data_IF_345327770714
#
_entry.id   IF_345327770714
#
_cell.length_a   1.000
_cell.length_b   1.000
_cell.length_c   1.000
_cell.angle_alpha   90.00
_cell.angle_beta   90.00
_cell.angle_gamma   90.00
#
_symmetry.space_group_name_H-M   'P 1'
#
loop_
_entity.id
_entity.type
_entity.pdbx_description
1 polymer ?
#
# COMPACT_ATOMS: atom_id res chain seq x y z
N UNK A 1 -0.60 -8.81 -41.84
CA UNK A 1 0.15 -9.17 -40.68
C UNK A 1 -0.25 -7.73 -39.41
N UNK A 2 -1.55 -8.38 -38.61
CA UNK A 2 -1.75 -6.49 -38.25
C UNK A 2 -0.73 -6.54 -36.83
N UNK A 3 0.20 -5.61 -36.95
CA UNK A 3 1.10 -5.12 -36.14
C UNK A 3 0.17 -4.72 -34.89
N UNK A 4 0.50 -5.66 -34.29
CA UNK A 4 -0.27 -4.63 -32.36
C UNK A 4 0.84 -3.69 -31.56
N UNK A 5 0.48 -2.31 -31.67
CA UNK A 5 1.17 -1.46 -31.20
C UNK A 5 1.34 -2.01 -29.43
N UNK A 6 2.09 -1.09 -29.22
CA UNK A 6 2.77 -1.03 -27.64
C UNK A 6 1.44 -1.17 -26.79
N UNK A 7 0.73 -2.03 -25.38
CA UNK A 7 0.22 -1.66 -24.80
C UNK A 7 -0.10 -0.21 -23.58
N UNK A 8 -0.72 0.73 -24.15
CA UNK A 8 -0.61 1.75 -23.13
C UNK A 8 -1.42 0.84 -21.36
N UNK A 9 0.16 0.96 -21.05
CA UNK A 9 -0.36 0.27 -19.52
C UNK A 9 -1.16 1.64 -18.54
N UNK A 10 -2.33 1.39 -18.51
CA UNK A 10 -3.28 2.74 -17.76
C UNK A 10 -2.31 3.17 -16.53
N UNK A 11 -1.68 4.44 -16.48
CA UNK A 11 -1.59 4.52 -14.89
C UNK A 11 -2.09 4.50 -13.87
N UNK A 12 -1.75 3.73 -12.83
CA UNK A 12 -2.92 3.74 -11.86
C UNK A 12 -2.60 4.89 -10.91
N UNK A 13 -3.48 4.97 -10.08
CA UNK A 13 -3.97 6.55 -9.24
C UNK A 13 -2.55 5.81 -8.61
N UNK A 14 -2.26 7.56 -7.95
CA UNK A 14 -1.28 7.54 -6.53
C UNK A 14 -2.24 6.40 -5.50
N UNK A 15 -3.67 6.40 -5.13
CA UNK A 15 -4.36 5.95 -4.45
C UNK A 15 -4.60 4.25 -4.49
N UNK A 16 -4.44 4.06 -5.48
CA UNK A 16 -4.21 2.66 -6.27
C UNK A 16 -2.90 1.76 -5.88
N UNK A 17 -2.17 2.69 -5.31
CA UNK A 17 -0.29 1.90 -5.63
C UNK A 17 -0.27 2.04 -4.02
N UNK A 18 -0.93 3.18 -3.14
CA UNK A 18 -0.21 3.11 -2.00
C UNK A 18 -1.32 2.35 -0.91
N UNK A 19 -0.89 0.95 -0.04
CA UNK A 19 -1.67 0.73 0.53
C UNK A 19 -1.70 0.91 1.87
N UNK A 20 -2.28 0.82 2.33
CA UNK A 20 -3.34 0.89 3.90
C UNK A 20 -3.11 -0.17 4.59
N UNK A 21 -3.05 -0.02 5.36
CA UNK A 21 -3.11 -1.27 6.29
C UNK A 21 -2.03 -2.48 6.42
N UNK A 22 -1.57 -2.78 7.74
CA UNK A 22 0.18 -3.99 8.40
C UNK A 22 -0.21 -4.80 7.84
N UNK A 23 -1.14 -6.18 7.36
CA UNK A 23 -0.82 -7.18 6.62
C UNK A 23 0.15 -7.13 6.07
N UNK A 24 -0.04 -6.33 4.47
CA UNK A 24 0.53 -6.06 3.42
C UNK A 24 2.07 -5.81 3.75
N UNK A 25 2.66 -4.94 4.84
CA UNK A 25 3.46 -4.26 5.40
C UNK A 25 4.90 -5.57 5.98
N UNK A 26 4.18 -6.58 6.42
CA UNK A 26 4.78 -8.05 6.93
C UNK A 26 5.00 -8.79 5.75
N UNK A 27 3.69 -8.68 4.71
CA UNK A 27 4.27 -9.18 3.42
C UNK A 27 5.58 -8.90 2.63
N UNK A 28 5.28 -7.61 2.88
CA UNK A 28 6.24 -7.03 2.57
C UNK A 28 7.92 -6.83 2.94
N UNK A 29 7.77 -7.42 3.92
CA UNK A 29 9.24 -7.00 4.89
C UNK A 29 9.71 -8.30 5.82
N UNK A 30 8.52 -9.68 6.03
CA UNK A 30 9.06 -10.45 6.83
C UNK A 30 9.92 -11.20 5.83
N UNK A 31 10.77 -12.13 6.90
CA UNK A 31 12.21 -13.22 6.50
C UNK A 31 11.67 -13.55 5.32
N UNK A 32 10.16 -14.20 5.18
CA UNK A 32 9.59 -14.92 3.83
C UNK A 32 9.68 -14.53 2.76
N UNK A 33 9.99 -13.13 2.58
CA UNK A 33 9.90 -12.08 1.15
C UNK A 33 11.34 -12.59 0.71
N UNK A 34 10.65 -12.22 -1.27
CA UNK A 34 12.22 -11.71 -1.78
C UNK A 34 12.80 -10.49 -1.78
N UNK A 35 14.02 -10.84 -1.85
CA UNK A 35 14.75 -9.14 -2.70
C UNK A 35 14.32 -8.58 -3.64
N UNK A 36 13.90 -7.23 -3.00
CA UNK A 36 13.58 -6.18 -3.93
C UNK A 36 12.14 -6.63 -4.23
N UNK A 37 11.52 -7.25 -3.16
CA UNK A 37 9.74 -6.85 -3.06
C UNK A 37 9.85 -6.00 -1.96
N UNK A 38 8.54 -5.20 -2.50
CA UNK A 38 8.03 -3.61 -2.37
C UNK A 38 6.93 -3.40 -2.02
N UNK A 39 6.44 -2.60 -1.24
CA UNK A 39 5.37 -1.88 -1.53
C UNK A 39 5.67 -0.38 -0.94
N UNK A 40 4.51 0.25 -1.39
CA UNK A 40 4.21 1.96 -1.02
C UNK A 40 3.07 1.63 0.28
N UNK A 41 3.65 2.69 1.22
CA UNK A 41 1.94 2.53 2.66
C UNK A 41 2.11 4.16 2.63
N UNK A 42 1.12 4.64 3.28
CA UNK A 42 0.79 5.99 4.24
C UNK A 42 1.14 5.40 5.72
N UNK A 43 2.24 6.14 6.54
CA UNK A 43 1.88 6.13 7.64
C UNK A 43 1.57 7.56 8.41
N UNK A 44 1.29 7.39 9.78
CA UNK A 44 0.98 8.76 10.33
C UNK A 44 2.56 8.75 11.02
N UNK A 45 3.26 9.93 11.20
CA UNK A 45 4.39 9.63 11.79
C UNK A 45 4.24 11.06 12.67
N UNK A 46 4.16 11.09 13.94
CA UNK A 46 3.88 11.84 15.36
C UNK A 46 3.84 13.16 14.80
N UNK A 47 5.03 14.10 14.31
CA UNK A 47 5.71 15.40 14.37
C UNK A 47 5.26 15.24 12.86
N UNK A 48 5.18 14.86 11.48
CA UNK A 48 5.05 15.08 10.17
C UNK A 48 3.87 15.04 9.97
N UNK A 49 2.66 14.31 10.37
CA UNK A 49 1.47 13.87 10.04
C UNK A 49 1.50 12.80 9.19
N UNK A 50 0.64 12.67 7.85
CA UNK A 50 0.60 11.48 7.05
C UNK A 50 1.60 11.67 6.28
N UNK A 51 2.54 10.36 6.14
CA UNK A 51 3.89 10.53 5.35
C UNK A 51 3.75 9.05 4.12
N UNK A 52 4.28 9.14 3.07
CA UNK A 52 4.45 7.74 2.26
C UNK A 52 6.00 7.57 2.40
N UNK A 53 5.81 5.74 2.72
CA UNK A 53 7.02 5.53 2.86
C UNK A 53 7.13 3.73 2.23
N UNK A 54 8.11 3.91 0.98
CA UNK A 54 8.57 2.84 0.18
C UNK A 54 8.87 1.87 1.32
N UNK A 55 8.65 0.84 1.37
CA UNK A 55 8.96 -0.33 1.88
C UNK A 55 9.55 -1.90 1.06
N UNK A 56 10.63 -1.78 1.64
CA UNK A 56 11.42 -2.99 0.63
C UNK A 56 11.85 -4.13 1.55
N UNK A 57 12.14 -5.26 1.19
CA UNK A 57 12.82 -6.16 1.47
C UNK A 57 13.46 -6.39 0.69
N UNK A 58 15.35 -6.21 1.24
CA UNK A 58 16.63 -6.56 0.63
C UNK A 58 17.52 -6.91 1.38
N UNK A 59 18.58 -7.81 0.97
CA UNK A 59 19.90 -7.77 1.65
C UNK A 59 19.35 -8.46 3.48
N UNK A 60 18.23 -9.65 3.29
CA UNK A 60 17.97 -10.04 4.53
C UNK A 60 17.27 -8.91 5.60
N UNK A 61 16.98 -7.78 5.28
CA UNK A 61 16.73 -6.64 6.17
C UNK A 61 15.02 -6.15 5.49
N UNK A 62 14.12 -5.76 6.45
CA UNK A 62 13.13 -4.50 5.86
C UNK A 62 13.99 -2.82 5.59
N UNK A 63 13.60 -2.99 4.70
CA UNK A 63 14.35 -1.16 4.89
C UNK A 63 12.81 -0.46 4.58
N UNK A 64 12.77 0.59 5.35
CA UNK A 64 11.62 2.21 5.18
C UNK A 64 12.13 3.35 4.28
N UNK A 65 12.11 3.53 3.36
CA UNK A 65 12.46 4.57 3.00
C UNK A 65 11.38 5.69 2.62
N UNK A 66 11.67 6.66 3.36
CA UNK A 66 10.46 8.25 3.32
C UNK A 66 10.88 9.09 1.98
N UNK A 67 9.41 8.91 1.40
CA UNK A 67 9.12 9.83 0.19
C UNK A 67 8.59 11.32 0.44
N UNK A 68 9.35 12.22 0.70
CA UNK A 68 9.36 13.03 0.77
C UNK A 68 8.70 14.35 -0.24
N UNK A 69 7.55 15.24 0.24
CA UNK A 69 6.90 16.04 -0.96
C UNK A 69 7.57 17.23 -0.38
N UNK A 70 8.22 17.92 -1.13
CA UNK A 70 8.38 19.39 -1.31
C UNK A 70 7.88 20.13 -1.55
N UNK A 71 8.10 21.62 -1.56
CA UNK A 71 7.26 22.85 -1.23
C UNK A 71 6.85 23.27 -2.80
N UNK A 72 7.94 22.57 -3.52
CA UNK A 72 7.48 23.22 -5.19
C UNK A 72 6.45 21.71 -5.96
N UNK A 73 6.12 20.69 -5.10
CA UNK A 73 5.35 20.10 -5.38
C UNK A 73 5.84 18.40 -6.40
N UNK A 74 6.89 18.38 -6.36
CA UNK A 74 7.80 17.24 -6.64
C UNK A 74 8.14 16.10 -5.24
N UNK A 75 8.00 14.93 -5.54
CA UNK A 75 8.26 13.92 -4.92
C UNK A 75 9.94 13.98 -5.02
N UNK A 76 10.43 13.20 -3.99
CA UNK A 76 11.90 12.68 -3.55
C UNK A 76 12.04 11.62 -3.13
N UNK A 77 13.08 10.62 -3.18
CA UNK A 77 13.47 9.73 -2.82
C UNK A 77 14.96 9.92 -3.25
N UNK A 78 15.80 10.18 -2.15
CA UNK A 78 17.04 10.87 -2.04
C UNK A 78 17.58 11.61 -3.05
N UNK A 79 18.16 11.40 -4.14
CA UNK A 79 18.64 12.48 -5.21
C UNK A 79 17.72 12.07 -6.34
N UNK A 80 16.37 11.29 -6.68
CA UNK A 80 15.71 11.34 -7.49
C UNK A 80 14.60 12.47 -6.99
N UNK A 81 14.23 12.76 -7.93
CA UNK A 81 12.64 13.71 -8.00
C UNK A 81 11.53 13.24 -9.32
N UNK A 82 10.83 13.35 -9.07
CA UNK A 82 9.73 13.60 -10.17
C UNK A 82 8.15 13.68 -9.52
N UNK A 83 7.51 14.32 -10.58
CA UNK A 83 6.32 15.48 -10.51
C UNK A 83 5.07 14.12 -9.41
N UNK A 84 5.03 12.44 -9.71
CA UNK A 84 4.43 11.70 -9.45
C UNK A 84 4.77 10.92 -8.83
N UNK A 85 4.96 10.37 -7.66
CA UNK A 85 5.21 8.87 -7.13
C UNK A 85 4.94 7.83 -8.32
N UNK A 86 3.83 7.55 -8.34
CA UNK A 86 4.25 6.59 -9.85
C UNK A 86 5.38 6.59 -10.70
N UNK A 87 5.77 7.64 -11.11
CA UNK A 87 7.23 7.83 -12.13
C UNK A 87 7.89 7.35 -11.23
N UNK A 88 8.46 7.74 -10.37
CA UNK A 88 9.44 7.39 -9.50
C UNK A 88 9.60 6.08 -9.25
N UNK A 89 8.66 5.06 -8.75
CA UNK A 89 8.94 4.15 -8.95
C UNK A 89 9.00 2.96 -9.88
N UNK A 90 8.18 3.70 -10.79
CA UNK A 90 8.37 2.90 -12.36
C UNK A 90 9.29 2.76 -12.83
N UNK A 91 10.23 4.49 -12.60
CA UNK A 91 11.76 4.31 -13.46
C UNK A 91 12.36 3.54 -12.12
N UNK A 92 12.31 3.13 -11.17
CA UNK A 92 13.16 2.35 -10.05
C UNK A 92 13.33 0.55 -10.41
N UNK A 93 11.86 0.53 -10.53
CA UNK A 93 11.43 -1.07 -11.24
C UNK A 93 11.82 -1.05 -12.48
N UNK A 94 11.72 -0.46 -13.14
CA UNK A 94 11.81 -1.03 -15.25
C UNK A 94 13.68 -0.25 -14.81
N UNK A 95 14.18 -0.13 -14.88
CA UNK A 95 15.77 0.50 -14.64
C UNK A 95 16.75 0.03 -14.25
N UNK A 96 15.84 -0.71 -12.61
CA UNK A 96 17.09 -1.25 -12.11
C UNK A 96 17.70 -0.45 -10.99
N UNK A 97 18.02 0.88 -11.17
CA UNK A 97 18.20 1.91 -10.74
C UNK A 97 18.10 1.63 -8.95
N UNK A 98 19.20 2.07 -8.25
CA UNK A 98 19.11 1.87 -6.84
C UNK A 98 18.41 3.14 -6.16
N UNK A 99 17.80 2.54 -5.87
CA UNK A 99 16.65 3.89 -4.73
C UNK A 99 17.84 4.21 -4.00
N UNK A 100 18.38 3.56 -3.19
CA UNK A 100 19.19 3.95 -2.33
C UNK A 100 20.57 4.19 -2.14
N UNK A 101 21.79 4.44 -1.47
CA UNK A 101 22.88 3.97 -1.37
C UNK A 101 23.58 3.07 -1.18
N UNK A 102 22.57 2.58 -0.31
CA UNK A 102 23.18 0.71 -0.01
C UNK A 102 22.78 -0.14 -1.12
N UNK A 103 22.29 0.36 -2.22
CA UNK A 103 22.47 -0.83 -3.55
C UNK A 103 21.21 -1.05 -3.45
N UNK A 104 19.81 -0.73 -2.86
CA UNK A 104 18.64 -1.59 -2.66
C UNK A 104 18.19 -1.36 -4.18
N UNK A 105 17.00 -2.50 -4.79
CA UNK A 105 16.67 -2.14 -5.98
C UNK A 105 14.86 -2.49 -5.69
N UNK A 106 14.43 -2.46 -6.53
CA UNK A 106 13.03 -2.87 -6.92
C UNK A 106 12.65 -3.68 -8.09
N UNK A 107 11.81 -4.67 -7.46
CA UNK A 107 12.03 -5.91 -8.29
C UNK A 107 10.76 -6.43 -8.49
N UNK A 108 9.86 -6.47 -7.59
CA UNK A 108 8.44 -7.08 -7.73
C UNK A 108 7.59 -6.36 -6.18
N UNK A 109 6.42 -6.14 -6.52
CA UNK A 109 4.92 -5.25 -6.21
C UNK A 109 4.39 -6.43 -5.60
N UNK A 110 4.55 -5.93 -4.51
CA UNK A 110 3.61 -6.89 -2.78
C UNK A 110 2.20 -6.86 -3.72
N UNK A 111 1.81 -8.04 -3.76
CA UNK A 111 0.31 -8.50 -4.45
C UNK A 111 -0.76 -8.69 -3.59
N UNK A 112 -1.72 -8.23 -3.65
CA UNK A 112 -3.16 -8.32 -2.35
C UNK A 112 -3.57 -9.84 -3.15
N UNK A 113 -4.16 -10.26 -1.45
CA UNK A 113 -4.65 -11.73 -2.23
C UNK A 113 -5.85 -11.41 -2.41
N UNK A 114 -6.84 -12.17 -2.57
CA UNK A 114 -8.25 -11.90 -3.09
C UNK A 114 -9.23 -11.62 -1.38
N UNK A 115 -8.80 -12.75 -0.65
CA UNK A 115 -9.10 -12.06 0.64
C UNK A 115 -8.97 -10.58 1.52
N UNK A 116 -7.72 -10.28 0.76
CA UNK A 116 -7.61 -8.50 1.50
C UNK A 116 -8.48 -7.69 0.46
N UNK A 117 -9.64 -7.60 1.13
CA UNK A 117 -10.38 -6.56 0.70
C UNK A 117 -10.28 -4.84 0.66
N UNK A 118 -10.62 -4.20 -0.46
CA UNK A 118 -10.37 -2.67 -0.48
C UNK A 118 -11.17 -1.91 0.86
N UNK A 119 -11.43 -1.08 1.38
CA UNK A 119 -11.97 -0.27 2.50
C UNK A 119 -13.21 0.42 1.77
N UNK A 120 -13.15 0.50 0.37
CA UNK A 120 -14.08 1.28 -0.79
C UNK A 120 -15.20 -0.08 -1.12
N UNK A 121 -14.55 -1.18 -1.06
CA UNK A 121 -15.54 -2.35 -1.00
C UNK A 121 -17.01 -2.40 -0.10
N UNK A 122 -16.44 -2.14 0.99
CA UNK A 122 -17.38 -2.44 2.20
C UNK A 122 -18.40 -1.14 2.65
N UNK A 123 -19.04 -1.03 2.32
CA UNK A 123 -20.37 0.13 3.16
C UNK A 123 -20.95 -0.74 4.68
N UNK A 124 -20.25 0.13 5.40
CA UNK A 124 -20.89 -0.59 6.99
C UNK A 124 -22.08 0.15 7.06
N UNK A 125 -23.33 -0.69 7.62
CA UNK A 125 -24.87 -0.15 7.88
C UNK A 125 -24.85 -0.58 9.49
N UNK A 126 -25.60 -1.02 10.08
CA UNK A 126 -26.72 -0.56 11.31
C UNK A 126 -25.36 -1.78 11.78
N UNK A 127 -25.11 -1.43 13.59
CA UNK A 127 -24.66 -2.46 14.47
C UNK A 127 -25.47 -3.60 14.49
N UNK A 128 -25.05 -4.61 14.65
CA UNK A 128 -25.83 -6.01 14.80
C UNK A 128 -25.86 -6.48 16.17
N UNK A 129 -24.16 -6.06 16.90
CA UNK A 129 -23.98 -6.86 17.98
C UNK A 129 -22.39 -6.47 18.67
N UNK A 130 -22.44 -6.46 19.96
CA UNK A 130 -20.72 -6.98 20.29
C UNK A 130 -20.31 -8.33 20.75
N UNK A 131 -19.57 -8.78 20.27
CA UNK A 131 -18.59 -9.90 20.80
C UNK A 131 -17.71 -9.71 21.48
N UNK A 132 -16.35 -10.44 21.68
CA UNK A 132 -15.61 -10.45 22.55
C UNK A 132 -14.35 -9.21 21.93
N UNK A 133 -14.31 -9.20 20.61
CA UNK A 133 -13.06 -8.38 19.96
C UNK A 133 -14.03 -7.29 20.04
N UNK A 134 -15.05 -7.07 20.22
CA UNK A 134 -15.07 -6.13 19.14
C UNK A 134 -16.37 -5.73 18.96
N UNK A 135 -17.33 -4.98 18.30
CA UNK A 135 -18.25 -4.52 17.50
C UNK A 135 -18.99 -5.14 16.14
N UNK A 136 -19.84 -5.79 16.04
CA UNK A 136 -20.29 -6.50 14.76
C UNK A 136 -20.98 -5.18 13.71
N UNK A 137 -21.44 -5.09 12.86
CA UNK A 137 -22.05 -4.53 11.84
C UNK A 137 -22.40 -5.29 10.80
N UNK A 138 -23.78 -5.10 10.60
CA UNK A 138 -24.45 -5.30 9.25
C UNK A 138 -23.43 -4.40 8.07
N UNK A 139 -23.26 -5.11 6.64
CA UNK A 139 -22.17 -4.58 5.50
C UNK A 139 -22.73 -5.03 4.33
N UNK A 140 -22.34 -3.91 3.38
CA UNK A 140 -22.79 -4.60 2.16
C UNK A 140 -21.34 -4.49 1.47
N UNK A 141 -20.66 -5.86 1.04
CA UNK A 141 -19.70 -5.88 0.14
C UNK A 141 -20.17 -5.80 -1.54
N UNK A 142 -19.13 -4.66 -2.04
CA UNK A 142 -18.88 -5.03 -3.91
C UNK A 142 -18.43 -5.62 -4.56
N UNK A 143 -19.03 -6.77 -4.97
CA UNK A 143 -17.64 -8.12 -4.96
C UNK A 143 -17.19 -7.24 -6.68
N UNK A 144 -17.75 -6.57 -7.18
CA UNK A 144 -17.46 -6.02 -8.89
C UNK A 144 -19.03 -5.21 -9.13
N UNK A 145 -18.18 -4.38 -10.07
CA UNK A 145 -18.89 -3.67 -10.87
C UNK A 145 -20.20 -3.95 -12.04
N UNK A 146 -20.37 -5.64 -11.91
CA UNK A 146 -21.28 -6.29 -12.56
C UNK A 146 -21.99 -7.30 -11.56
N UNK A 147 -21.56 -7.26 -10.55
CA UNK A 147 -22.49 -8.38 -9.61
C UNK A 147 -22.83 -7.39 -8.69
N UNK A 148 -24.09 -8.44 -8.01
CA UNK A 148 -24.72 -7.77 -7.26
C UNK A 148 -24.04 -7.76 -5.92
N UNK A 149 -24.13 -6.69 -4.64
CA UNK A 149 -23.63 -6.60 -3.79
C UNK A 149 -24.20 -8.13 -2.43
N UNK A 150 -23.30 -8.43 -1.91
CA UNK A 150 -23.23 -9.34 -1.08
C UNK A 150 -23.24 -8.54 0.58
N UNK A 151 -24.92 -9.18 1.25
CA UNK A 151 -25.02 -8.58 2.62
C UNK A 151 -23.65 -9.47 3.66
N UNK A 152 -22.80 -8.99 4.17
CA UNK A 152 -22.14 -9.35 5.11
C UNK A 152 -21.90 -9.15 6.60
N UNK A 153 -21.68 -9.64 7.62
CA UNK A 153 -21.48 -9.09 8.60
C UNK A 153 -19.94 -8.71 8.79
N UNK A 154 -19.25 -7.52 9.55
CA UNK A 154 -18.30 -6.68 9.40
C UNK A 154 -18.04 -6.92 10.83
N UNK A 155 -16.53 -7.17 11.42
CA UNK A 155 -16.38 -7.21 12.46
C UNK A 155 -15.18 -6.09 12.80
N UNK A 156 -16.12 -5.11 13.18
CA UNK A 156 -14.42 -4.11 13.90
C UNK A 156 -13.71 -4.59 15.36
N UNK A 157 -12.59 -4.45 15.11
CA UNK A 157 -11.93 -4.39 16.31
C UNK A 157 -11.97 -2.74 17.28
N UNK A 158 -12.18 -3.06 18.74
CA UNK A 158 -11.78 -2.00 19.57
C UNK A 158 -10.48 -1.51 19.19
N UNK A 159 -10.20 -0.13 18.55
CA UNK A 159 -8.83 -0.25 18.65
C UNK A 159 -8.23 0.15 20.00
N UNK A 160 -7.33 -0.22 20.26
CA UNK A 160 -6.23 0.24 21.48
C UNK A 160 -5.63 1.03 20.83
N UNK A 161 -6.09 2.71 21.53
CA UNK A 161 -4.83 3.63 20.96
C UNK A 161 -3.42 2.95 21.54
N UNK A 162 -2.48 2.48 20.49
CA UNK A 162 -0.87 2.48 20.85
C UNK A 162 -0.81 3.87 21.33
N UNK A 163 -0.63 4.02 22.33
CA UNK A 163 0.10 5.32 23.06
C UNK A 163 1.63 4.38 22.92
N UNK A 164 1.94 5.33 22.25
CA UNK A 164 3.74 4.98 22.26
C UNK A 164 4.00 5.34 24.08
N UNK A 165 4.03 4.46 24.48
CA UNK A 165 4.50 4.81 25.53
C UNK A 165 6.26 4.44 25.80
N UNK A 166 7.21 5.64 26.43
CA UNK A 166 8.33 5.35 26.77
C UNK A 166 9.32 5.90 25.33
#
# INVERSE_FOLDING_TARGET
SVSRGPKKHKNRSESEIICRGPDLLLKATDETSSDGEFLLRKTELTKRGEVVVLSVFWDEAAHHLVVEKANNGLFYLKEFCFENISDLVRYHHQTRVSVYKSGIKLFSWVVREEWQLYHEQINLGKKLGNGEFGEVFQGMFSVGIFTNDVEVAVKTMKGSKVTADE
#
